data_IF_675497832880
#
_entry.id   IF_675497832880
#
_cell.length_a   1.000
_cell.length_b   1.000
_cell.length_c   1.000
_cell.angle_alpha   90.00
_cell.angle_beta   90.00
_cell.angle_gamma   90.00
#
_symmetry.space_group_name_H-M   'P 1'
#
loop_
_entity.id
_entity.type
_entity.pdbx_description
1 polymer ?
#
# COMPACT_ATOMS: atom_id res chain seq x y z
N UNK A 1 8.17 -16.87 -23.84
CA UNK A 1 7.68 -15.66 -23.14
C UNK A 1 7.70 -14.31 -23.64
N UNK A 2 7.29 -13.32 -24.50
CA UNK A 2 7.66 -12.30 -24.32
C UNK A 2 7.04 -11.45 -23.69
N UNK A 3 7.28 -11.22 -22.32
CA UNK A 3 6.58 -11.13 -21.28
C UNK A 3 8.04 -10.31 -20.10
N UNK A 4 7.92 -9.67 -19.46
CA UNK A 4 8.52 -9.03 -18.47
C UNK A 4 7.85 -8.81 -17.22
N UNK A 5 8.52 -9.24 -16.25
CA UNK A 5 8.18 -9.49 -14.69
C UNK A 5 8.73 -8.74 -13.88
N UNK A 6 8.67 -7.45 -13.42
CA UNK A 6 9.32 -6.88 -11.97
C UNK A 6 8.28 -6.14 -11.54
N UNK A 7 9.28 -5.69 -10.20
CA UNK A 7 8.81 -5.39 -9.18
C UNK A 7 8.79 -3.88 -8.99
N UNK A 8 8.10 -2.94 -8.67
CA UNK A 8 8.39 -1.36 -7.89
C UNK A 8 7.99 -0.75 -6.64
N UNK A 9 8.93 -0.33 -6.13
CA UNK A 9 8.45 0.16 -4.65
C UNK A 9 8.35 2.23 -5.12
N UNK A 10 7.26 2.48 -4.49
CA UNK A 10 7.10 3.67 -4.89
C UNK A 10 6.63 4.28 -3.57
N UNK A 11 7.48 4.97 -3.22
CA UNK A 11 7.26 6.25 -2.18
C UNK A 11 7.26 7.38 -1.89
N UNK A 12 6.05 8.14 -1.46
CA UNK A 12 6.21 9.40 -1.34
C UNK A 12 5.29 9.64 0.38
N UNK A 13 6.08 10.45 0.78
CA UNK A 13 6.15 10.95 2.61
C UNK A 13 6.61 12.40 3.09
N UNK A 14 6.14 12.33 4.15
CA UNK A 14 7.08 14.14 4.67
C UNK A 14 7.87 13.32 5.56
N UNK A 15 9.32 13.99 5.45
CA UNK A 15 10.55 13.70 6.30
C UNK A 15 10.24 14.00 7.95
N UNK A 16 9.09 14.91 8.03
CA UNK A 16 8.40 15.43 9.24
C UNK A 16 7.50 16.64 9.26
N UNK A 17 7.09 16.26 10.72
CA UNK A 17 6.07 17.42 10.72
C UNK A 17 6.14 18.62 9.79
N UNK A 18 5.14 18.46 9.01
CA UNK A 18 5.32 20.26 8.56
C UNK A 18 4.11 21.19 8.79
N UNK A 19 4.32 22.50 8.33
CA UNK A 19 3.56 23.61 9.05
C UNK A 19 1.95 23.51 8.75
N UNK A 20 1.20 23.65 9.33
CA UNK A 20 -0.26 23.68 9.16
C UNK A 20 -0.87 25.25 8.24
N UNK A 21 -0.68 25.17 7.11
CA UNK A 21 -0.93 26.35 6.08
C UNK A 21 -2.24 26.89 6.32
N UNK A 22 -3.31 26.47 6.81
CA UNK A 22 -4.34 26.95 7.82
C UNK A 22 -4.01 27.81 9.29
N UNK A 23 -3.25 27.89 9.71
CA UNK A 23 -2.84 28.50 11.27
C UNK A 23 -2.14 30.08 10.45
N UNK A 24 -3.13 30.39 11.23
CA UNK A 24 -3.13 32.59 11.19
C UNK A 24 -1.68 32.71 12.00
N UNK A 25 -1.19 31.77 12.77
CA UNK A 25 0.11 32.26 13.29
C UNK A 25 1.35 32.22 12.79
N UNK A 26 0.98 31.29 11.31
CA UNK A 26 2.45 30.67 10.91
C UNK A 26 2.43 31.35 9.47
N UNK A 27 3.64 31.68 9.32
CA UNK A 27 4.12 31.89 7.55
C UNK A 27 4.85 31.13 6.39
N UNK A 28 5.16 29.86 7.56
CA UNK A 28 6.00 28.90 6.70
C UNK A 28 5.29 28.28 5.92
N UNK A 29 5.51 27.95 4.66
CA UNK A 29 4.82 26.86 3.94
C UNK A 29 5.57 25.15 3.74
N UNK A 30 4.98 24.28 3.54
CA UNK A 30 5.72 23.19 3.10
C UNK A 30 6.04 23.12 2.03
N UNK A 31 7.46 22.49 1.65
CA UNK A 31 8.30 22.86 0.30
C UNK A 31 8.59 21.73 0.19
N UNK A 32 9.14 21.69 -1.29
CA UNK A 32 9.44 19.98 -1.69
C UNK A 32 10.25 19.28 -1.39
N UNK A 33 11.64 20.14 -0.48
CA UNK A 33 12.53 19.13 0.34
C UNK A 33 11.88 18.65 1.22
N UNK A 34 10.91 19.20 1.95
CA UNK A 34 10.16 17.94 2.78
C UNK A 34 9.54 16.92 2.69
N UNK A 35 9.78 16.63 1.49
CA UNK A 35 8.78 15.04 0.71
C UNK A 35 10.01 14.35 0.63
N UNK A 36 9.81 13.26 1.05
CA UNK A 36 10.67 12.30 0.09
C UNK A 36 9.91 11.61 -0.68
N UNK A 37 10.38 11.12 -1.63
CA UNK A 37 9.49 10.85 -3.30
C UNK A 37 10.85 10.24 -3.48
N UNK A 38 10.38 8.46 -3.98
CA UNK A 38 10.97 7.93 -4.64
C UNK A 38 10.30 6.13 -5.75
N UNK A 39 10.98 6.34 -6.70
CA UNK A 39 10.50 4.61 -7.30
C UNK A 39 12.10 4.34 -7.33
N UNK A 40 11.96 2.78 -6.79
CA UNK A 40 12.90 1.70 -6.81
C UNK A 40 12.55 0.90 -8.14
N UNK A 41 12.71 0.41 -9.12
CA UNK A 41 12.73 -1.01 -9.54
C UNK A 41 13.63 -1.98 -9.35
N UNK A 42 12.54 -3.51 -9.11
CA UNK A 42 13.30 -4.41 -8.64
C UNK A 42 13.12 -5.16 -10.26
N UNK A 43 14.28 -5.88 -11.03
CA UNK A 43 14.55 -6.70 -12.35
C UNK A 43 15.08 -7.71 -12.08
N UNK A 44 14.76 -8.96 -12.02
CA UNK A 44 15.45 -10.27 -11.89
C UNK A 44 14.96 -11.19 -12.72
N UNK A 45 16.29 -11.77 -13.44
CA UNK A 45 15.35 -13.08 -14.58
C UNK A 45 14.84 -14.60 -13.66
N UNK A 46 14.72 -14.16 -12.03
CA UNK A 46 13.70 -15.03 -11.70
C UNK A 46 12.29 -13.91 -11.23
N UNK A 47 11.37 -13.83 -11.37
CA UNK A 47 10.49 -12.81 -11.22
C UNK A 47 9.87 -13.03 -9.54
N UNK A 48 10.78 -14.13 -8.98
CA UNK A 48 9.86 -14.49 -7.30
C UNK A 48 11.14 -13.55 -6.82
N UNK A 49 12.38 -13.84 -6.95
CA UNK A 49 13.62 -13.06 -6.15
C UNK A 49 13.24 -11.85 -6.79
N UNK A 50 12.77 -10.98 -7.91
CA UNK A 50 12.57 -9.52 -8.02
C UNK A 50 11.39 -9.16 -6.72
N UNK A 51 10.39 -9.97 -6.77
CA UNK A 51 9.13 -9.98 -5.84
C UNK A 51 9.85 -9.52 -4.34
N UNK A 52 10.57 -10.74 -4.09
CA UNK A 52 11.18 -11.02 -2.43
C UNK A 52 12.50 -9.71 -2.06
N UNK A 53 12.64 -8.92 -3.19
CA UNK A 53 13.69 -8.35 -2.91
C UNK A 53 13.30 -6.69 -3.24
N UNK A 54 11.94 -6.39 -3.76
CA UNK A 54 10.95 -5.38 -3.33
C UNK A 54 10.29 -5.54 -1.77
N UNK A 55 9.91 -6.73 -1.49
CA UNK A 55 9.27 -6.80 -0.34
C UNK A 55 10.23 -5.77 0.67
N UNK A 56 11.63 -6.67 0.55
CA UNK A 56 12.51 -6.48 1.74
C UNK A 56 13.13 -4.48 1.60
N UNK A 57 13.04 -4.50 0.77
CA UNK A 57 13.04 -2.69 0.63
C UNK A 57 12.06 -2.23 1.14
N UNK A 58 10.70 -2.57 0.73
CA UNK A 58 9.70 -1.62 1.68
C UNK A 58 9.89 -2.06 3.12
N UNK A 59 10.01 -3.64 3.30
CA UNK A 59 10.10 -3.11 4.89
C UNK A 59 11.38 -2.52 5.12
N UNK A 60 12.60 -2.43 4.87
CA UNK A 60 13.81 -1.87 5.03
C UNK A 60 13.05 0.00 5.04
N UNK A 61 12.05 0.43 4.28
CA UNK A 61 11.89 1.34 4.96
C UNK A 61 10.63 1.80 5.62
N UNK A 62 9.82 1.01 6.41
CA UNK A 62 9.26 0.70 7.35
C UNK A 62 9.78 1.03 8.56
N UNK A 63 11.33 0.22 8.59
CA UNK A 63 12.21 -0.21 9.82
C UNK A 63 12.85 0.90 10.27
N UNK A 64 12.81 1.86 8.90
CA UNK A 64 13.71 3.85 9.30
C UNK A 64 12.30 4.49 9.75
N UNK A 65 11.06 4.38 8.99
CA UNK A 65 10.10 5.49 9.58
C UNK A 65 9.95 4.91 10.91
N UNK A 66 9.64 3.85 11.59
CA UNK A 66 9.32 3.76 12.70
C UNK A 66 10.87 3.51 13.88
N UNK A 67 11.96 3.38 13.36
CA UNK A 67 12.99 4.17 14.21
C UNK A 67 12.77 5.49 14.17
N UNK A 68 12.70 6.20 13.36
CA UNK A 68 11.99 7.83 13.60
C UNK A 68 10.82 7.97 14.47
N UNK A 69 10.04 7.23 14.42
CA UNK A 69 9.02 7.09 15.65
C UNK A 69 9.45 6.65 16.98
N UNK A 70 10.41 6.20 17.28
CA UNK A 70 10.80 5.33 17.90
C UNK A 70 9.79 4.66 18.96
N UNK A 71 9.08 3.59 18.18
CA UNK A 71 8.32 2.48 18.11
C UNK A 71 8.86 0.94 17.42
N UNK A 72 8.39 0.57 17.99
CA UNK A 72 8.37 -0.79 17.27
C UNK A 72 6.86 -1.28 16.42
N UNK A 73 7.46 -1.22 15.57
CA UNK A 73 6.60 -1.79 14.11
C UNK A 73 5.80 -3.64 14.91
N UNK A 74 4.72 -3.23 14.73
CA UNK A 74 3.79 -4.99 15.26
C UNK A 74 2.55 -5.15 14.65
N UNK A 75 2.11 -4.99 13.77
CA UNK A 75 0.72 -5.19 12.92
C UNK A 75 0.83 -4.23 11.62
N UNK A 76 0.44 -4.83 10.64
CA UNK A 76 -0.02 -3.99 9.30
C UNK A 76 -1.34 -2.43 9.51
N UNK A 77 -2.10 -3.57 10.56
CA UNK A 77 -3.07 -2.22 10.47
C UNK A 77 -2.66 -1.42 11.82
N UNK A 78 -1.79 -1.86 12.50
CA UNK A 78 -1.33 -0.48 13.48
C UNK A 78 -0.32 0.41 12.77
N UNK A 79 0.67 0.27 11.48
CA UNK A 79 0.86 0.84 11.17
C UNK A 79 0.82 1.55 9.92
N UNK A 80 -0.71 1.20 9.36
CA UNK A 80 -1.30 2.46 8.56
C UNK A 80 -2.04 3.36 9.76
N UNK A 81 -1.95 3.21 10.70
CA UNK A 81 -2.37 4.29 11.51
C UNK A 81 -1.02 5.37 12.53
N UNK A 82 0.11 4.29 12.70
CA UNK A 82 1.62 5.23 13.22
C UNK A 82 1.73 6.12 11.91
N UNK A 83 2.09 5.65 10.56
CA UNK A 83 2.28 5.91 9.51
C UNK A 83 1.70 7.45 9.22
N UNK A 84 0.87 7.47 9.53
CA UNK A 84 -0.53 8.81 9.54
C UNK A 84 0.96 10.02 9.94
N UNK A 85 1.58 9.80 10.74
CA UNK A 85 2.77 10.95 11.40
C UNK A 85 3.33 11.37 9.90
N UNK A 86 3.85 10.42 8.46
CA UNK A 86 4.87 11.18 7.49
C UNK A 86 3.35 11.20 6.22
N UNK A 87 2.40 10.71 6.23
CA UNK A 87 1.65 10.78 5.22
C UNK A 87 0.66 11.81 5.52
N UNK A 88 -0.28 12.08 6.66
CA UNK A 88 -1.67 13.64 7.05
C UNK A 88 -0.28 14.89 7.57
N UNK A 89 0.15 15.50 6.51
CA UNK A 89 0.11 16.75 7.27
C UNK A 89 -0.71 17.98 7.90
N UNK A 90 -1.76 17.25 8.18
CA UNK A 90 -3.41 17.99 8.44
C UNK A 90 -3.50 19.05 7.81
N UNK A 91 -3.12 19.24 7.06
CA UNK A 91 -3.39 20.51 5.89
C UNK A 91 -4.97 20.41 5.13
N UNK A 92 -5.53 19.36 5.40
CA UNK A 92 -6.50 17.95 4.68
C UNK A 92 -7.84 19.84 5.07
N UNK A 93 -8.99 20.00 4.02
CA UNK A 93 -10.04 20.75 4.30
C UNK A 93 -11.04 19.85 4.34
N UNK A 94 -12.38 19.58 5.43
CA UNK A 94 -13.23 19.23 5.24
C UNK A 94 -14.32 20.56 4.65
N UNK A 95 -14.59 19.91 3.77
CA UNK A 95 -15.82 20.64 2.80
C UNK A 95 -17.62 20.14 2.83
N UNK A 96 -18.29 20.59 3.21
CA UNK A 96 -19.64 19.94 3.00
C UNK A 96 -20.74 20.79 4.14
N UNK A 97 -21.78 19.83 4.24
CA UNK A 97 -22.57 20.24 5.30
C UNK A 97 -22.82 19.09 6.25
N UNK A 98 -23.92 19.06 7.05
CA UNK A 98 -23.94 17.94 8.13
C UNK A 98 -24.75 16.71 7.65
N UNK A 99 -24.52 16.79 6.10
CA UNK A 99 -25.37 15.21 5.25
C UNK A 99 -24.90 14.90 4.75
N UNK A 100 -22.81 15.71 3.54
CA UNK A 100 -22.72 15.05 3.21
C UNK A 100 -20.74 15.83 3.84
N UNK A 101 -20.36 15.13 3.87
CA UNK A 101 -18.82 15.78 4.23
C UNK A 101 -17.40 15.32 3.28
N UNK A 102 -17.00 16.12 2.51
CA UNK A 102 -15.46 15.33 1.63
C UNK A 102 -14.80 15.72 2.46
N UNK A 103 -13.64 15.64 2.61
CA UNK A 103 -11.81 15.72 3.03
C UNK A 103 -11.33 16.01 1.49
N UNK A 104 -11.01 17.32 1.29
CA UNK A 104 -9.79 17.33 0.54
C UNK A 104 -8.78 17.73 0.84
N UNK A 105 -7.59 16.73 0.42
CA UNK A 105 -6.18 16.84 1.42
C UNK A 105 -5.24 16.78 0.20
N UNK A 106 -3.64 17.82 0.21
CA UNK A 106 -2.90 17.40 -0.58
C UNK A 106 -2.02 16.01 -0.24
N UNK A 107 -2.40 15.27 1.28
CA UNK A 107 -1.56 14.03 0.95
C UNK A 107 -2.56 12.92 0.38
N UNK A 108 -3.07 12.89 -0.34
CA UNK A 108 -4.11 12.09 -0.85
C UNK A 108 -3.40 11.06 -1.79
N UNK A 109 -1.92 11.61 -2.14
CA UNK A 109 -0.95 10.71 -3.09
C UNK A 109 0.42 10.15 -2.30
N UNK A 110 0.05 10.35 -0.88
CA UNK A 110 0.84 9.55 0.17
C UNK A 110 0.77 8.65 0.72
N UNK A 111 1.97 7.73 0.18
CA UNK A 111 1.96 6.25 1.14
C UNK A 111 3.36 5.57 0.51
N UNK A 112 3.45 4.07 0.83
CA UNK A 112 4.30 3.45 0.38
C UNK A 112 3.43 2.45 -0.03
N UNK A 113 4.26 1.70 -1.40
CA UNK A 113 3.53 1.20 -2.50
C UNK A 113 4.25 -0.03 -2.65
N UNK A 114 3.97 -1.64 -3.16
CA UNK A 114 4.72 -1.98 -3.92
C UNK A 114 3.49 -2.65 -4.94
N UNK A 115 4.16 -2.04 -6.22
CA UNK A 115 3.50 -3.07 -7.63
C UNK A 115 4.30 -4.17 -8.21
N UNK A 116 3.17 -4.87 -8.90
CA UNK A 116 3.77 -5.96 -9.88
C UNK A 116 3.45 -5.02 -10.97
N UNK A 117 4.47 -5.72 -12.11
CA UNK A 117 4.47 -4.67 -13.13
C UNK A 117 4.54 -5.81 -14.31
N UNK A 118 3.47 -5.88 -15.15
CA UNK A 118 4.04 -6.96 -16.36
C UNK A 118 3.33 -6.23 -17.60
N UNK A 119 4.70 -6.16 -18.62
CA UNK A 119 5.07 -5.85 -20.01
C UNK A 119 5.21 -7.02 -20.57
N UNK A 120 4.30 -6.40 -21.66
CA UNK A 120 4.45 -7.10 -22.89
C UNK A 120 5.19 -6.28 -23.65
N UNK A 121 6.33 -7.31 -24.24
CA UNK A 121 7.34 -6.24 -24.92
C UNK A 121 7.19 -6.48 -26.65
N UNK A 122 6.01 -7.59 -26.91
CA UNK A 122 5.65 -7.25 -28.37
C UNK A 122 4.50 -6.27 -28.67
N UNK A 123 3.48 -5.82 -27.53
CA UNK A 123 2.37 -5.07 -28.17
C UNK A 123 2.76 -3.88 -26.92
N UNK A 124 3.92 -3.62 -26.57
CA UNK A 124 4.16 -2.46 -25.68
C UNK A 124 3.29 -1.94 -24.76
N UNK A 125 2.93 -2.82 -24.56
CA UNK A 125 1.60 -2.88 -23.31
C UNK A 125 2.11 -2.90 -21.62
N UNK A 126 1.94 -2.40 -20.33
CA UNK A 126 2.05 -2.39 -19.54
C UNK A 126 1.08 -2.58 -18.15
N UNK A 127 0.60 -3.69 -17.59
CA UNK A 127 0.11 -3.52 -16.69
C UNK A 127 0.93 -3.74 -15.45
N UNK A 128 0.08 -2.78 -14.39
CA UNK A 128 0.61 -2.26 -13.37
C UNK A 128 -0.48 -2.64 -11.97
N UNK A 129 -0.37 -3.38 -10.81
CA UNK A 129 -0.93 -4.18 -9.68
C UNK A 129 -0.44 -3.99 -9.09
N UNK A 130 -1.30 -3.01 -7.87
CA UNK A 130 -0.95 -2.62 -6.18
C UNK A 130 -0.77 -4.34 -5.72
N UNK A 131 -0.17 -4.71 -5.26
CA UNK A 131 0.30 -5.99 -4.26
C UNK A 131 0.18 -5.89 -3.24
N UNK A 132 0.79 -4.48 -2.63
CA UNK A 132 0.77 -3.88 -0.98
C UNK A 132 0.98 -2.51 -1.17
N UNK A 133 0.28 -1.78 0.44
CA UNK A 133 0.87 -0.68 0.60
C UNK A 133 0.05 -0.11 1.78
N UNK A 134 0.83 0.99 2.63
CA UNK A 134 0.29 1.70 3.08
C UNK A 134 0.01 3.11 2.87
N UNK A 135 -1.27 3.75 2.59
CA UNK A 135 -1.20 4.76 2.11
C UNK A 135 -1.75 6.15 3.21
N UNK A 136 -1.51 7.40 2.97
CA UNK A 136 -2.52 8.53 3.58
C UNK A 136 -4.19 7.91 3.72
N UNK A 137 -4.90 7.74 5.12
CA UNK A 137 -6.02 7.68 5.01
C UNK A 137 -6.71 8.99 5.70
N UNK A 138 -7.82 8.96 4.38
CA UNK A 138 -9.12 10.10 4.80
C UNK A 138 -9.62 10.38 6.17
N UNK A 139 -9.67 9.10 7.00
CA UNK A 139 -10.56 8.94 8.24
C UNK A 139 -9.62 7.94 8.88
N UNK A 140 -9.12 7.92 9.96
CA UNK A 140 -8.39 6.91 10.30
C UNK A 140 -9.10 5.99 11.29
N UNK A 141 -10.93 5.84 11.54
CA UNK A 141 -11.81 5.31 11.75
C UNK A 141 -12.23 4.75 10.46
N UNK A 142 -12.06 4.55 9.39
CA UNK A 142 -12.75 4.58 8.63
C UNK A 142 -11.82 2.78 7.64
N UNK A 143 -12.68 2.22 7.31
CA UNK A 143 -11.78 1.16 6.15
C UNK A 143 -10.87 1.66 5.24
N UNK A 144 -9.28 1.10 5.59
CA UNK A 144 -8.95 1.29 4.44
C UNK A 144 -8.89 0.56 3.33
N UNK A 145 -9.48 1.56 1.94
CA UNK A 145 -9.60 0.89 0.62
C UNK A 145 -8.66 0.18 0.12
N UNK A 146 -7.56 0.73 0.49
CA UNK A 146 -5.94 0.15 -0.31
C UNK A 146 -6.02 -1.24 0.20
N UNK A 147 -6.33 -1.71 1.29
CA UNK A 147 -6.38 -3.38 1.14
C UNK A 147 -6.96 -4.05 0.34
N UNK A 148 -8.30 -3.82 -0.11
CA UNK A 148 -9.29 -4.30 -0.80
C UNK A 148 -8.35 -4.50 -2.07
N UNK A 149 -7.53 -3.13 -2.51
CA UNK A 149 -6.87 -3.20 -3.98
C UNK A 149 -5.74 -4.01 -4.06
N UNK A 150 -4.81 -3.73 -2.83
CA UNK A 150 -3.92 -4.78 -3.14
C UNK A 150 -3.94 -6.46 -2.86
N UNK A 151 -5.17 -6.81 -2.27
CA UNK A 151 -5.79 -8.26 -2.28
C UNK A 151 -5.89 -8.42 -4.02
N UNK A 152 -6.60 -7.65 -4.36
CA UNK A 152 -7.22 -7.86 -6.17
C UNK A 152 -5.91 -7.81 -6.81
N UNK A 153 -4.99 -6.61 -6.64
CA UNK A 153 -3.63 -6.91 -7.13
C UNK A 153 -2.88 -8.23 -6.85
N UNK A 154 -2.67 -8.54 -5.56
CA UNK A 154 -1.99 -9.71 -5.70
C UNK A 154 -3.05 -11.23 -6.58
N UNK A 155 -4.37 -11.35 -6.20
CA UNK A 155 -5.18 -12.11 -7.09
C UNK A 155 -4.73 -11.86 -8.54
N UNK A 156 -4.58 -11.27 -9.47
CA UNK A 156 -4.45 -10.63 -10.45
C UNK A 156 -3.22 -11.22 -10.81
N UNK A 157 -2.19 -10.53 -9.89
CA UNK A 157 -0.69 -11.23 -9.62
C UNK A 157 -0.89 -12.86 -10.05
N UNK A 158 -1.10 -13.51 -9.33
CA UNK A 158 -1.40 -14.85 -8.78
C UNK A 158 -1.94 -15.61 -10.37
N UNK A 159 -2.93 -15.33 -10.50
CA UNK A 159 -3.19 -15.68 -11.86
C UNK A 159 -2.85 -15.66 -12.96
N UNK A 160 -1.98 -14.27 -13.41
CA UNK A 160 -1.17 -14.72 -14.16
C UNK A 160 0.12 -15.62 -13.97
N UNK A 161 0.57 -15.32 -13.16
CA UNK A 161 1.58 -16.70 -13.20
C UNK A 161 0.90 -17.99 -13.19
N UNK A 162 0.11 -17.72 -12.85
CA UNK A 162 -1.01 -19.28 -13.22
C UNK A 162 -1.38 -19.84 -14.20
N UNK A 163 -1.90 -18.54 -15.36
CA UNK A 163 -1.94 -18.76 -16.78
C UNK A 163 -0.90 -19.17 -17.73
N UNK A 164 0.27 -18.35 -17.37
CA UNK A 164 1.89 -18.41 -18.11
C UNK A 164 2.40 -19.41 -17.83
N UNK A 165 1.68 -20.97 -16.88
CA UNK A 165 2.63 -22.31 -16.37
C UNK A 165 3.89 -21.95 -15.39
N UNK A 166 4.32 -20.80 -14.95
CA UNK A 166 5.09 -20.48 -13.95
C UNK A 166 4.66 -21.67 -12.81
N UNK A 167 5.51 -22.49 -11.74
CA UNK A 167 5.78 -23.35 -10.79
C UNK A 167 5.67 -22.34 -9.41
N UNK A 168 4.41 -22.46 -9.43
CA UNK A 168 3.74 -21.33 -8.50
C UNK A 168 3.79 -22.34 -6.83
N UNK A 169 4.15 -23.34 -6.80
CA UNK A 169 3.42 -24.20 -6.10
C UNK A 169 3.89 -24.13 -4.71
N UNK A 170 5.22 -23.81 -4.64
CA UNK A 170 5.77 -23.58 -3.56
C UNK A 170 5.56 -22.14 -2.14
N UNK A 171 5.04 -21.05 -3.12
CA UNK A 171 4.67 -19.58 -3.52
C UNK A 171 3.15 -19.49 -2.45
N UNK A 172 2.48 -20.55 -2.94
CA UNK A 172 1.11 -19.89 -2.55
C UNK A 172 0.41 -20.12 -1.64
N UNK A 173 -0.59 -19.13 -1.29
CA UNK A 173 -1.03 -19.42 0.19
C UNK A 173 -2.73 -19.50 0.05
N UNK A 174 -3.01 -19.70 1.08
CA UNK A 174 -4.58 -19.87 0.66
C UNK A 174 -5.33 -18.84 1.64
N UNK A 175 -5.60 -17.51 1.25
CA UNK A 175 -6.83 -17.07 2.18
C UNK A 175 -7.77 -17.40 2.22
N UNK A 176 -8.79 -17.29 3.87
CA UNK A 176 -9.97 -17.10 4.40
C UNK A 176 -10.13 -15.75 4.73
N UNK A 177 -10.97 -15.20 3.76
CA UNK A 177 -11.84 -13.72 4.12
C UNK A 177 -12.94 -13.49 4.55
N UNK A 178 -13.82 -15.09 4.82
CA UNK A 178 -15.30 -15.20 4.79
C UNK A 178 -15.36 -14.01 6.04
N UNK A 179 -14.92 -14.34 7.23
CA UNK A 179 -14.65 -12.99 8.79
C UNK A 179 -15.09 -11.77 8.41
N UNK A 180 -14.70 -11.50 7.58
CA UNK A 180 -14.47 -9.35 6.61
C UNK A 180 -15.27 -9.65 5.63
N UNK A 181 -16.46 -10.08 5.22
CA UNK A 181 -17.85 -9.89 4.05
C UNK A 181 -16.31 -10.14 2.82
N UNK A 182 -15.68 -11.44 2.55
CA UNK A 182 -14.70 -11.68 1.59
C UNK A 182 -15.45 -13.27 1.36
N UNK A 183 -14.28 -13.92 -0.26
CA UNK A 183 -14.14 -15.11 -0.04
C UNK A 183 -12.95 -15.67 -0.20
N UNK A 184 -12.90 -17.20 -0.05
CA UNK A 184 -11.65 -17.55 -0.20
C UNK A 184 -10.52 -17.20 -0.81
N UNK A 185 -9.96 -17.00 -1.10
CA UNK A 185 -8.52 -16.82 -2.30
C UNK A 185 -7.34 -17.22 -2.19
N UNK A 186 -6.80 -17.51 -3.50
CA UNK A 186 -5.36 -17.89 -3.16
C UNK A 186 -4.47 -16.86 -3.98
N UNK A 187 -3.40 -16.34 -3.36
CA UNK A 187 -2.43 -15.48 -3.55
C UNK A 187 -0.84 -16.10 -3.42
N UNK A 188 0.06 -15.56 -4.34
CA UNK A 188 1.27 -15.38 -3.72
C UNK A 188 1.92 -14.96 -2.45
N UNK A 189 2.44 -16.02 -1.51
CA UNK A 189 2.83 -15.81 -0.33
C UNK A 189 3.36 -14.23 -0.42
N UNK A 190 2.72 -13.64 0.92
CA UNK A 190 3.36 -12.65 1.50
C UNK A 190 4.11 -12.90 2.74
N UNK A 191 5.17 -11.35 3.40
CA UNK A 191 5.27 -11.77 4.48
C UNK A 191 4.46 -10.96 5.38
N UNK A 192 3.26 -10.62 4.87
CA UNK A 192 2.30 -9.76 5.57
C UNK A 192 1.23 -11.10 6.61
N UNK A 193 0.72 -10.83 7.84
CA UNK A 193 -0.11 -11.42 8.38
C UNK A 193 -1.58 -11.14 8.06
N UNK A 194 -1.64 -12.24 6.71
CA UNK A 194 -3.19 -11.74 6.69
C UNK A 194 -4.27 -12.37 7.80
N UNK A 195 -3.98 -13.61 8.46
CA UNK A 195 -4.70 -14.01 9.71
C UNK A 195 -4.75 -12.90 11.15
N UNK A 196 -3.54 -12.29 10.89
CA UNK A 196 -4.00 -11.22 11.69
C UNK A 196 -4.38 -10.12 11.82
N UNK A 197 -4.54 -9.50 9.81
CA UNK A 197 -5.29 -8.07 9.61
C UNK A 197 -6.93 -8.45 9.16
N UNK A 198 -7.30 -10.06 9.58
CA UNK A 198 -8.88 -10.58 9.17
C UNK A 198 -9.09 -10.54 11.01
N UNK A 199 -8.39 -11.01 11.74
CA UNK A 199 -8.72 -10.87 13.38
C UNK A 199 -8.88 -9.01 13.64
N UNK A 200 -7.91 -8.10 13.24
CA UNK A 200 -8.38 -6.99 13.50
C UNK A 200 -9.00 -6.68 12.92
N UNK A 201 -9.77 -6.36 11.80
CA UNK A 201 -11.04 -6.16 11.15
C UNK A 201 -12.13 -7.11 11.57
N UNK A 202 -12.30 -8.01 11.89
CA UNK A 202 -13.51 -8.93 12.43
C UNK A 202 -14.63 -8.17 12.74
N UNK A 203 -15.85 -8.82 11.89
CA UNK A 203 -16.99 -8.24 12.14
C UNK A 203 -17.44 -7.05 10.97
N UNK A 204 -16.48 -6.24 10.53
CA UNK A 204 -16.45 -5.30 9.53
C UNK A 204 -16.70 -6.11 8.19
N UNK A 205 -17.79 -5.34 7.23
CA UNK A 205 -17.57 -6.02 5.55
C UNK A 205 -16.46 -5.15 4.95
N UNK A 206 -15.19 -5.69 4.88
CA UNK A 206 -14.33 -5.40 4.03
C UNK A 206 -14.44 -5.03 2.42
N UNK A 207 -15.57 -5.63 2.14
CA UNK A 207 -15.75 -5.68 0.59
C UNK A 207 -17.37 -5.20 0.29
N UNK A 208 -18.16 -4.82 1.05
CA UNK A 208 -19.20 -3.90 1.18
C UNK A 208 -18.70 -2.67 0.51
N UNK A 209 -19.38 -2.18 -0.68
CA UNK A 209 -18.99 -0.85 -1.78
C UNK A 209 -19.82 0.08 -0.62
N UNK A 210 -19.09 0.84 -0.30
CA UNK A 210 -19.61 1.96 0.20
C UNK A 210 -20.11 3.61 -0.60
#
# INVERSE_FOLDING_TARGET
>A
MNTNIYYEVETKYWRRNVPNIHDEFTTTVPKKTDIVESSTKFENKSPFLARENAFNHYFSILDVLYEGLGKEHTTDAQARIDLQHYFDSGNAIEIGGKESKFKSSPDCDKGIEIYAVIEDTLNSTSEKFLIHGIRYLEYLDRFDVGIQESLQGLIQEYNYYKQNEFLVTSYVENLDMESIGGEKVSVLKTPFDWEKLTTDYSGLDLFEVW
#
